data_IF_635478394153
#
_entry.id   IF_635478394153
#
_cell.length_a   1.000
_cell.length_b   1.000
_cell.length_c   1.000
_cell.angle_alpha   90.00
_cell.angle_beta   90.00
_cell.angle_gamma   90.00
#
_symmetry.space_group_name_H-M   'P 1'
#
loop_
_entity.id
_entity.type
_entity.pdbx_description
1 polymer ?
#
# COMPACT_ATOMS: atom_id res chain seq x y z
N UNK A 1 16.24 10.70 8.98
CA UNK A 1 15.91 9.64 7.86
C UNK A 1 14.18 9.39 8.47
N UNK A 2 13.40 9.52 7.02
CA UNK A 2 12.15 8.86 6.88
C UNK A 2 12.15 7.63 7.18
N UNK A 3 10.60 7.26 7.62
CA UNK A 3 10.31 5.13 7.55
C UNK A 3 9.02 5.60 7.38
N UNK A 4 8.89 4.38 6.32
CA UNK A 4 7.32 4.59 6.22
C UNK A 4 5.97 4.25 7.18
N UNK A 5 5.38 5.06 7.21
CA UNK A 5 4.58 5.31 8.31
C UNK A 5 3.21 4.48 7.78
N UNK A 6 2.84 3.42 8.46
CA UNK A 6 1.77 2.65 8.09
C UNK A 6 0.47 3.10 8.27
N UNK A 7 0.22 3.92 9.25
CA UNK A 7 -1.03 4.73 9.53
C UNK A 7 -1.33 5.90 8.63
N UNK A 8 -0.47 6.24 8.44
CA UNK A 8 -0.19 7.61 7.48
C UNK A 8 -1.04 6.90 6.27
N UNK A 9 -0.23 6.14 5.89
CA UNK A 9 -0.20 5.14 4.75
C UNK A 9 -1.63 4.76 4.23
N UNK A 10 -2.30 3.76 5.29
CA UNK A 10 -3.32 3.73 5.50
C UNK A 10 -4.49 5.09 5.18
N UNK A 11 -4.38 5.89 5.92
CA UNK A 11 -4.95 7.17 6.00
C UNK A 11 -5.44 7.53 4.23
N UNK A 12 -4.18 7.65 3.11
CA UNK A 12 -3.90 8.12 2.52
C UNK A 12 -4.92 7.40 1.47
N UNK A 13 -4.61 5.97 1.88
CA UNK A 13 -5.53 5.18 0.81
C UNK A 13 -6.59 5.09 1.03
N UNK A 14 -7.03 5.10 2.51
CA UNK A 14 -8.78 5.40 2.63
C UNK A 14 -9.40 7.11 1.78
N UNK A 15 -8.42 7.87 1.59
CA UNK A 15 -8.93 8.79 0.77
C UNK A 15 -8.71 8.74 -0.48
N UNK A 16 -7.91 7.89 -0.97
CA UNK A 16 -7.96 7.67 -2.51
C UNK A 16 -9.05 6.76 -2.93
N UNK A 17 -9.57 5.97 -2.07
CA UNK A 17 -10.53 5.04 -2.87
C UNK A 17 -11.99 6.25 -2.30
N UNK A 18 -12.05 7.09 -1.38
CA UNK A 18 -13.16 7.86 -1.60
C UNK A 18 -13.54 8.36 -2.73
N UNK A 19 -12.45 8.93 -3.13
CA UNK A 19 -11.82 10.35 -4.04
C UNK A 19 -11.61 9.86 -5.59
N UNK A 20 -11.28 8.49 -6.02
CA UNK A 20 -11.10 8.47 -7.20
C UNK A 20 -11.73 7.59 -8.05
N UNK A 21 -11.64 6.89 -8.90
CA UNK A 21 -12.50 6.44 -10.22
C UNK A 21 -12.78 5.32 -9.92
N UNK A 22 -13.26 4.62 -10.48
CA UNK A 22 -13.45 2.72 -10.40
C UNK A 22 -11.90 2.30 -10.05
N UNK A 23 -10.90 2.50 -10.88
CA UNK A 23 -9.40 1.30 -10.76
C UNK A 23 -8.99 2.04 -9.87
N UNK A 24 -8.53 3.50 -9.61
CA UNK A 24 -8.07 3.88 -8.07
C UNK A 24 -9.45 3.54 -7.00
N UNK A 25 -9.91 3.45 -7.27
CA UNK A 25 -10.61 2.65 -6.12
C UNK A 25 -10.51 1.38 -6.12
N UNK A 26 -10.86 0.70 -6.62
CA UNK A 26 -10.42 -1.15 -6.67
C UNK A 26 -8.47 -1.33 -6.04
N UNK A 27 -7.40 -0.50 -6.75
CA UNK A 27 -6.40 -0.49 -6.63
C UNK A 27 -6.17 0.16 -4.69
N UNK A 28 -6.90 1.09 -4.58
CA UNK A 28 -6.82 1.64 -2.80
C UNK A 28 -7.57 0.56 -1.80
N UNK A 29 -8.37 -0.04 -2.28
CA UNK A 29 -8.95 -1.23 -1.81
C UNK A 29 -8.39 -2.51 -1.20
N UNK A 30 -7.21 -2.78 -2.51
CA UNK A 30 -6.56 -4.07 -2.55
C UNK A 30 -5.21 -3.65 -1.79
N UNK A 31 -4.73 -2.42 -1.63
CA UNK A 31 -3.71 -2.20 -1.10
C UNK A 31 -4.09 -1.87 0.41
N UNK A 32 -5.24 -1.51 0.82
CA UNK A 32 -5.73 -1.05 1.85
C UNK A 32 -5.90 -2.87 2.87
N UNK A 33 -6.29 -3.33 2.46
CA UNK A 33 -5.87 -4.85 2.78
C UNK A 33 -4.27 -5.41 3.09
N UNK A 34 -3.25 -4.80 2.08
CA UNK A 34 -2.40 -5.56 2.63
C UNK A 34 -1.62 -5.07 3.84
N UNK A 35 -1.55 -3.30 3.52
CA UNK A 35 -0.99 -2.57 4.41
C UNK A 35 -1.85 -2.66 6.05
N UNK A 36 -3.46 -3.13 6.14
CA UNK A 36 -3.87 -3.64 7.39
C UNK A 36 -3.07 -4.98 7.85
N UNK A 37 -2.48 -5.78 7.11
CA UNK A 37 -2.11 -7.04 7.36
C UNK A 37 -0.66 -6.84 7.80
N UNK A 38 0.37 -5.82 7.25
CA UNK A 38 1.63 -5.61 7.07
C UNK A 38 1.68 -5.02 8.81
N UNK A 39 0.65 -3.83 8.82
CA UNK A 39 0.66 -3.48 10.28
C UNK A 39 0.55 -4.49 11.03
N UNK A 40 -0.04 -4.84 11.36
CA UNK A 40 -0.48 -6.14 12.40
C UNK A 40 0.89 -7.15 12.64
N UNK A 41 1.08 -7.14 11.53
CA UNK A 41 2.67 -7.93 11.37
C UNK A 41 3.59 -7.38 11.76
N UNK A 42 3.91 -6.33 11.72
CA UNK A 42 5.52 -5.50 12.35
C UNK A 42 4.73 -4.72 13.46
N UNK A 43 3.95 -4.73 13.94
CA UNK A 43 3.64 -3.98 15.71
C UNK A 43 4.83 -4.20 16.42
N UNK A 44 5.62 -5.08 16.69
CA UNK A 44 6.65 -4.90 17.20
C UNK A 44 8.16 -4.55 16.92
N UNK A 45 7.96 -4.17 15.08
CA UNK A 45 9.32 -4.20 14.67
C UNK A 45 8.53 -3.13 13.47
N UNK A 46 8.48 -2.17 13.66
CA UNK A 46 8.02 -0.54 12.77
C UNK A 46 8.52 -0.49 11.41
N UNK A 47 9.84 -0.56 11.95
CA UNK A 47 11.07 -0.46 10.85
C UNK A 47 11.07 -1.26 9.64
N UNK A 48 10.48 -2.85 9.97
CA UNK A 48 10.40 -3.82 8.98
C UNK A 48 9.28 -3.52 8.37
N UNK A 49 7.87 -2.70 8.76
CA UNK A 49 6.22 -2.60 7.81
C UNK A 49 6.66 -2.45 6.42
N UNK A 50 8.07 -1.65 5.76
CA UNK A 50 8.00 -1.16 4.61
C UNK A 50 8.04 -2.51 3.89
N UNK A 51 8.98 -3.09 4.18
CA UNK A 51 9.64 -3.91 3.45
C UNK A 51 8.46 -5.40 3.46
N UNK A 52 8.12 -5.60 4.84
CA UNK A 52 6.76 -6.64 4.77
C UNK A 52 5.77 -5.98 3.90
N UNK A 53 5.29 -5.11 4.25
CA UNK A 53 4.12 -4.14 2.86
C UNK A 53 4.62 -4.97 1.43
N UNK A 54 5.80 -4.59 1.13
CA UNK A 54 6.26 -4.37 -0.42
C UNK A 54 6.42 -6.48 -0.58
N UNK A 55 6.93 -7.08 0.42
CA UNK A 55 7.03 -8.79 -0.16
C UNK A 55 5.37 -9.15 0.24
N UNK A 56 4.31 -8.34 0.78
CA UNK A 56 3.15 -9.38 0.90
C UNK A 56 2.68 -8.18 -0.33
N UNK A 57 2.68 -7.56 -0.81
CA UNK A 57 1.74 -7.08 -2.51
C UNK A 57 2.33 -7.98 -3.39
N UNK A 58 3.66 -7.81 -3.11
CA UNK A 58 4.65 -8.27 -4.39
C UNK A 58 4.14 -10.06 -4.79
N UNK A 59 4.05 -10.47 -3.51
CA UNK A 59 3.73 -11.95 -3.76
C UNK A 59 2.26 -12.16 -4.23
N UNK A 60 1.34 -11.28 -3.41
CA UNK A 60 0.04 -11.34 -3.89
C UNK A 60 -0.23 -10.90 -5.51
N UNK A 61 0.47 -9.92 -6.29
CA UNK A 61 0.47 -9.85 -7.54
C UNK A 61 0.74 -10.80 -8.29
N UNK A 62 1.89 -11.64 -7.77
CA UNK A 62 1.96 -12.76 -8.66
C UNK A 62 1.46 -13.96 -8.46
N UNK A 63 0.41 -14.17 -7.53
CA UNK A 63 -0.70 -15.36 -7.24
C UNK A 63 -2.18 -14.67 -7.79
N UNK A 64 -2.63 -13.76 -7.17
CA UNK A 64 -3.56 -13.38 -8.02
C UNK A 64 -3.57 -12.75 -9.70
N UNK A 65 -4.78 -13.50 -10.41
CA UNK A 65 -5.08 -13.26 -11.80
C UNK A 65 -5.71 -12.06 -12.01
N UNK A 66 -4.76 -10.75 -12.02
CA UNK A 66 -4.64 -9.73 -12.05
C UNK A 66 -4.65 -9.07 -13.48
N UNK A 67 -5.13 -8.44 -14.84
CA UNK A 67 -4.39 -7.59 -15.65
C UNK A 67 -2.99 -6.92 -15.81
N UNK A 68 -2.65 -7.23 -16.34
CA UNK A 68 -1.31 -6.14 -16.32
C UNK A 68 -1.08 -4.90 -16.00
N UNK A 69 -2.44 -4.01 -16.57
CA UNK A 69 -2.99 -2.66 -16.31
C UNK A 69 -2.96 -2.79 -14.42
N UNK A 70 -3.73 -3.49 -14.18
CA UNK A 70 -3.33 -3.35 -13.26
C UNK A 70 -2.80 -3.58 -11.52
N UNK A 71 -1.81 -4.55 -11.95
CA UNK A 71 -0.52 -4.90 -11.60
C UNK A 71 -0.15 -3.23 -11.41
N UNK A 72 0.09 -2.80 -12.40
CA UNK A 72 1.08 -1.72 -12.97
C UNK A 72 0.33 -0.40 -11.86
N UNK A 73 -0.91 -0.41 -11.99
CA UNK A 73 -1.44 0.75 -11.71
C UNK A 73 -1.44 0.27 -9.79
N UNK A 74 -1.59 -0.58 -9.21
CA UNK A 74 -1.09 -1.06 -7.65
C UNK A 74 -0.10 -0.80 -7.41
N UNK A 75 0.95 -0.90 -8.13
CA UNK A 75 2.84 -1.04 -7.78
C UNK A 75 2.31 0.84 -8.17
N UNK A 76 1.79 1.33 -8.80
CA UNK A 76 1.80 2.71 -9.16
C UNK A 76 1.51 3.74 -7.87
N UNK A 77 0.38 3.31 -7.22
CA UNK A 77 -0.63 3.91 -6.36
C UNK A 77 0.56 3.59 -5.26
N UNK A 78 0.96 2.01 -4.70
CA UNK A 78 1.65 2.03 -3.44
C UNK A 78 3.07 3.27 -3.79
N UNK A 79 3.36 3.08 -4.67
CA UNK A 79 4.40 4.25 -4.85
C UNK A 79 4.64 6.01 -4.56
N UNK A 80 3.15 5.74 -5.04
CA UNK A 80 2.98 7.16 -4.42
C UNK A 80 2.48 7.28 -3.21
N UNK A 81 1.76 6.68 -2.50
CA UNK A 81 1.43 6.76 -0.87
C UNK A 81 2.94 6.63 -0.07
N UNK A 82 3.37 5.28 -0.01
CA UNK A 82 4.94 5.59 0.05
C UNK A 82 5.44 6.35 0.32
N UNK A 83 5.59 7.42 -0.98
CA UNK A 83 6.31 8.96 -0.93
C UNK A 83 5.75 9.67 -0.31
N UNK A 84 4.04 9.73 -0.49
CA UNK A 84 3.41 10.37 0.61
C UNK A 84 3.81 10.47 2.45
N UNK A 85 3.70 8.94 2.69
CA UNK A 85 3.31 8.98 3.88
C UNK A 85 5.18 8.75 4.61
N UNK A 86 5.81 8.84 3.64
CA UNK A 86 7.37 8.59 4.12
C UNK A 86 7.84 10.19 4.06
N UNK A 87 7.67 11.35 3.42
CA UNK A 87 7.59 12.22 3.44
C UNK A 87 7.50 13.20 4.24
N UNK A 88 7.81 13.16 5.45
CA UNK A 88 7.03 13.52 6.46
C UNK A 88 8.55 14.12 7.67
N UNK A 89 9.33 15.31 6.83
CA UNK A 89 10.30 15.83 7.60
C UNK A 89 9.99 17.32 7.64
#
# INVERSE_FOLDING_TARGET
MSMLNGEQLYNWLLQQEAEGDDDRRFYSSYLLGHVSLAIAETEEAPSQFKNQLYHCVEEALGIDKLSEADIIGIRELLKQGADQASNQL
#
